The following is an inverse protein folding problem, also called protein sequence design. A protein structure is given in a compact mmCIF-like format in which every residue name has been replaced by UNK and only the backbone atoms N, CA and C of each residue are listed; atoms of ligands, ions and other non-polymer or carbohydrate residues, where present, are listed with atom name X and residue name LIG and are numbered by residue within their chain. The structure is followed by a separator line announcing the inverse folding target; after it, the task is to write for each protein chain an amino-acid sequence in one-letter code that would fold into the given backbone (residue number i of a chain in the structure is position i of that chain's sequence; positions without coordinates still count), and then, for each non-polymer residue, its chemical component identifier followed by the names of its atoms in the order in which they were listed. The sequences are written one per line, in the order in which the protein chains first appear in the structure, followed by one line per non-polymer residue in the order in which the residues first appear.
data_IF_700946463251
#
_entry.id   IF_700946463251
#
_cell.length_a   1.000
_cell.length_b   1.000
_cell.length_c   1.000
_cell.angle_alpha   90.00
_cell.angle_beta   90.00
_cell.angle_gamma   90.00
#
_symmetry.space_group_name_H-M   'P 1'
#
loop_
_entity.id
_entity.type
_entity.pdbx_description
1 polymer ?
#
# COMPACT_ATOMS: atom_id res chain seq x y z
N UNK A 1 14.77 -33.89 44.29
CA UNK A 1 15.43 -32.04 43.97
C UNK A 1 13.91 -32.61 43.12
N UNK A 2 12.62 -31.97 43.20
CA UNK A 2 11.11 -31.67 42.69
C UNK A 2 11.82 -30.88 40.87
N UNK A 3 11.29 -30.95 40.20
CA UNK A 3 11.29 -30.60 38.73
C UNK A 3 10.71 -29.28 38.90
N UNK A 4 11.17 -28.56 38.61
CA UNK A 4 10.48 -27.04 38.41
C UNK A 4 9.34 -27.46 37.37
N UNK A 5 8.36 -27.31 37.02
CA UNK A 5 7.45 -27.20 36.02
C UNK A 5 7.72 -26.16 35.31
N UNK A 6 7.64 -26.31 34.21
CA UNK A 6 7.72 -25.28 33.36
C UNK A 6 6.17 -24.48 33.25
N UNK A 7 6.06 -23.07 33.67
CA UNK A 7 4.63 -22.43 33.14
C UNK A 7 4.71 -22.12 31.61
N UNK A 8 2.84 -21.64 31.33
CA UNK A 8 2.60 -21.66 30.03
C UNK A 8 3.81 -20.26 29.67
N UNK A 9 4.20 -18.95 30.46
CA UNK A 9 4.35 -17.94 30.29
C UNK A 9 5.99 -18.45 29.69
N UNK A 10 6.35 -19.53 30.57
CA UNK A 10 8.45 -20.00 30.16
C UNK A 10 8.36 -20.48 28.91
N UNK A 11 7.01 -20.75 28.27
CA UNK A 11 7.27 -20.89 27.05
C UNK A 11 6.80 -20.58 25.53
N UNK A 12 6.78 -18.82 26.43
CA UNK A 12 6.48 -18.45 25.27
C UNK A 12 7.18 -17.15 24.76
N UNK A 13 7.02 -16.82 23.33
CA UNK A 13 7.65 -15.60 22.70
C UNK A 13 6.34 -14.55 22.16
N UNK A 14 6.80 -13.76 23.05
CA UNK A 14 5.51 -12.57 22.80
C UNK A 14 6.24 -11.01 22.49
N UNK A 15 5.46 -10.87 20.94
CA UNK A 15 5.60 -9.72 19.99
C UNK A 15 4.41 -8.79 20.34
N UNK A 16 4.98 -7.63 20.52
CA UNK A 16 3.75 -6.70 20.64
C UNK A 16 4.08 -5.38 18.96
N UNK A 17 3.42 -4.95 18.85
CA UNK A 17 3.40 -3.93 17.27
C UNK A 17 2.16 -3.11 17.29
N UNK A 18 2.21 -1.64 16.97
CA UNK A 18 1.43 -0.78 16.66
C UNK A 18 1.50 -0.62 15.34
N UNK A 19 0.74 -0.57 13.64
CA UNK A 19 0.37 -0.25 13.24
C UNK A 19 -0.24 1.03 12.54
N UNK A 20 0.10 2.00 11.86
CA UNK A 20 -1.08 3.05 11.46
C UNK A 20 -2.03 3.25 11.03
N UNK A 21 -2.57 1.77 10.73
CA UNK A 21 -3.86 1.11 10.10
C UNK A 21 -4.81 0.90 10.69
N UNK A 22 -6.17 0.99 10.14
CA UNK A 22 -7.01 -0.02 10.84
C UNK A 22 -7.01 -0.89 10.60
N UNK A 23 -7.74 -1.44 12.15
CA UNK A 23 -7.90 -3.32 12.20
C UNK A 23 -8.51 -3.97 10.59
N UNK A 24 -9.47 -3.68 10.16
CA UNK A 24 -9.70 -4.07 8.67
C UNK A 24 -8.87 -4.29 7.54
N UNK A 25 -8.05 -3.31 7.61
CA UNK A 25 -6.77 -3.10 6.68
C UNK A 25 -5.59 -3.93 7.06
N UNK A 26 -5.56 -4.35 8.39
CA UNK A 26 -4.12 -5.17 8.59
C UNK A 26 -4.69 -6.39 8.39
N UNK A 27 -5.97 -7.01 9.16
CA UNK A 27 -6.62 -7.81 9.25
C UNK A 27 -6.39 -8.66 7.35
N UNK A 28 -6.81 -7.58 6.68
CA UNK A 28 -6.70 -8.08 5.02
C UNK A 28 -5.39 -8.18 4.82
N UNK A 29 -4.74 -7.33 4.76
CA UNK A 29 -3.48 -7.62 4.86
C UNK A 29 -2.62 -8.90 5.14
N UNK A 30 -2.98 -9.30 6.40
CA UNK A 30 -2.52 -10.91 7.17
C UNK A 30 -2.96 -12.21 6.63
N UNK A 31 -4.39 -12.19 5.92
CA UNK A 31 -5.56 -12.60 5.55
C UNK A 31 -5.51 -12.90 3.91
N UNK A 32 -5.06 -12.39 3.17
CA UNK A 32 -5.11 -12.33 1.85
C UNK A 32 -3.67 -13.36 0.99
N UNK A 33 -3.96 -13.75 0.29
CA UNK A 33 -2.52 -14.14 -0.30
C UNK A 33 -1.46 -13.18 -1.03
N UNK A 34 -2.22 -12.06 -1.99
CA UNK A 34 -1.53 -11.21 -2.89
C UNK A 34 -0.90 -10.16 -1.63
N UNK A 35 -1.43 -10.25 -0.69
CA UNK A 35 -0.97 -9.52 0.57
C UNK A 35 0.60 -10.00 1.36
N UNK A 36 0.24 -11.05 1.81
CA UNK A 36 1.39 -12.14 2.66
C UNK A 36 2.70 -11.70 1.40
N UNK A 37 2.95 -12.16 0.15
CA UNK A 37 3.98 -12.00 -1.06
C UNK A 37 4.72 -10.23 -0.52
N UNK A 38 4.15 -9.72 0.16
CA UNK A 38 4.48 -8.28 -0.01
C UNK A 38 5.25 -8.32 1.59
N UNK A 39 5.24 -8.64 2.53
CA UNK A 39 5.43 -8.78 4.19
C UNK A 39 5.95 -10.11 4.66
N UNK A 40 5.51 -11.26 3.99
CA UNK A 40 5.49 -12.38 4.97
C UNK A 40 7.70 -12.58 4.41
N UNK A 41 8.49 -12.58 5.86
CA UNK A 41 9.74 -12.94 5.69
C UNK A 41 10.81 -11.70 6.12
N UNK A 42 11.76 -11.81 6.35
CA UNK A 42 12.36 -10.98 6.60
C UNK A 42 13.07 -9.95 5.60
N UNK A 43 13.26 -8.39 6.32
CA UNK A 43 13.75 -7.87 4.58
C UNK A 43 14.76 -8.51 3.87
N UNK A 44 14.72 -8.53 2.93
CA UNK A 44 15.76 -9.09 2.09
C UNK A 44 15.05 -10.22 1.39
N UNK A 45 14.00 -10.43 2.22
CA UNK A 45 13.28 -12.10 1.48
C UNK A 45 12.56 -11.63 0.45
N UNK A 46 11.74 -13.29 -0.14
CA UNK A 46 10.53 -13.08 -0.45
C UNK A 46 9.69 -14.07 -1.10
N UNK A 47 8.39 -14.16 -0.66
CA UNK A 47 7.59 -15.37 -0.32
C UNK A 47 6.74 -15.68 -1.28
N UNK A 48 6.88 -16.71 -1.73
CA UNK A 48 5.82 -17.52 -2.43
C UNK A 48 4.76 -18.04 -1.85
N UNK A 49 3.31 -17.87 -2.45
CA UNK A 49 1.73 -18.16 -1.12
C UNK A 49 1.83 -19.71 -2.25
N UNK A 50 1.83 -20.86 -1.77
CA UNK A 50 1.38 -22.08 -2.51
C UNK A 50 0.23 -22.76 -1.84
N UNK A 51 -0.22 -22.53 -1.07
CA UNK A 51 -1.29 -22.94 -0.98
C UNK A 51 -1.84 -22.24 0.63
N UNK A 52 -3.10 -21.30 0.61
CA UNK A 52 -3.80 -21.01 1.61
C UNK A 52 -5.25 -21.43 1.90
N UNK A 53 -5.66 -22.47 2.55
CA UNK A 53 -7.39 -22.48 2.80
C UNK A 53 -7.40 -21.67 4.29
N UNK A 54 -7.99 -20.46 4.12
CA UNK A 54 -8.37 -19.90 5.51
C UNK A 54 -9.59 -19.64 6.03
N UNK A 55 -9.22 -21.10 6.55
CA UNK A 55 -10.73 -21.36 7.72
C UNK A 55 -9.74 -22.01 8.73
N UNK A 56 -10.71 -22.60 9.76
CA UNK A 56 -10.32 -23.49 10.84
C UNK A 56 -10.37 -24.75 10.09
N UNK A 57 -9.34 -25.52 10.73
CA UNK A 57 -8.83 -26.90 10.17
C UNK A 57 -7.90 -26.98 8.32
N UNK A 58 -8.09 -25.59 7.94
CA UNK A 58 -7.84 -25.28 6.71
C UNK A 58 -5.91 -24.90 6.95
N UNK A 59 -5.21 -25.70 5.42
CA UNK A 59 -3.81 -25.71 5.89
C UNK A 59 -3.87 -24.59 4.60
N UNK A 60 -2.31 -24.45 5.27
CA UNK A 60 -1.43 -22.78 4.60
C UNK A 60 0.07 -24.15 4.41
N UNK A 61 0.71 -23.02 3.10
CA UNK A 61 2.12 -23.72 2.96
C UNK A 61 2.85 -22.55 2.73
N UNK A 62 3.59 -21.76 2.64
CA UNK A 62 4.97 -20.53 2.39
C UNK A 62 6.26 -20.96 1.51
N UNK A 63 6.70 -20.82 0.75
CA UNK A 63 8.50 -20.70 0.45
C UNK A 63 8.77 -19.13 0.74
N UNK A 64 9.61 -19.08 1.89
CA UNK A 64 10.37 -17.78 1.71
C UNK A 64 11.81 -17.83 1.35
N UNK A 65 12.31 -17.24 0.15
CA UNK A 65 13.51 -16.99 -0.66
C UNK A 65 14.49 -16.43 -0.05
N UNK A 66 15.49 -16.70 0.79
CA UNK A 66 16.55 -15.76 0.97
C UNK A 66 17.59 -15.26 0.00
N UNK A 67 17.97 -13.81 0.28
CA UNK A 67 18.55 -13.27 -0.35
C UNK A 67 19.94 -14.17 -1.23
N UNK A 68 20.33 -15.23 -0.24
CA UNK A 68 21.64 -16.02 -0.52
C UNK A 68 20.77 -17.41 -1.84
N UNK A 69 19.74 -17.32 -2.56
CA UNK A 69 18.67 -18.13 -3.02
C UNK A 69 18.74 -19.38 -2.21
N UNK A 70 18.72 -19.60 -1.08
CA UNK A 70 18.21 -20.42 -0.35
C UNK A 70 17.11 -20.55 0.19
N UNK A 71 16.40 -21.58 0.26
CA UNK A 71 14.51 -21.69 0.02
C UNK A 71 14.14 -22.43 1.83
N UNK A 72 13.18 -21.65 2.16
CA UNK A 72 12.42 -22.27 3.32
C UNK A 72 10.81 -22.31 3.50
N UNK A 73 10.58 -23.88 2.52
CA UNK A 73 9.54 -24.07 2.74
C UNK A 73 9.23 -24.45 4.15
N UNK A 74 7.93 -23.40 4.46
CA UNK A 74 6.77 -23.80 5.57
C UNK A 74 5.58 -24.45 5.81
N UNK A 75 4.76 -24.34 6.30
CA UNK A 75 3.52 -24.96 6.72
C UNK A 75 3.01 -24.91 7.89
N UNK A 76 1.51 -24.93 7.93
CA UNK A 76 0.76 -25.21 8.99
C UNK A 76 -0.83 -25.03 8.68
N UNK A 77 -1.55 -25.41 9.95
CA UNK A 77 -3.19 -25.64 9.58
C UNK A 77 -2.90 -23.79 10.61
N UNK A 78 -4.70 -23.55 10.41
CA UNK A 78 -5.45 -22.72 10.84
C UNK A 78 -6.12 -23.10 12.23
N UNK A 79 -5.99 -23.10 13.31
CA UNK A 79 -6.59 -23.71 14.24
C UNK A 79 -7.68 -22.89 14.61
N UNK A 80 -7.42 -21.89 14.91
CA UNK A 80 -8.66 -21.20 14.90
C UNK A 80 -8.32 -19.52 14.23
N UNK A 81 -9.64 -19.02 13.63
CA UNK A 81 -10.19 -18.03 12.69
C UNK A 81 -11.22 -17.15 13.38
N UNK A 82 -11.20 -15.82 13.97
CA UNK A 82 -12.14 -15.32 14.12
C UNK A 82 -11.65 -13.68 13.61
N UNK A 83 -12.75 -13.54 12.65
CA UNK A 83 -12.48 -12.41 11.86
C UNK A 83 -13.14 -10.97 12.60
N UNK A 84 -12.35 -10.47 12.77
CA UNK A 84 -11.20 -9.67 12.04
C UNK A 84 -10.15 -9.30 13.70
N UNK A 85 -10.06 -10.23 14.62
CA UNK A 85 -9.51 -10.39 15.94
C UNK A 85 -8.74 -11.40 16.36
N UNK A 86 -8.89 -12.31 15.65
CA UNK A 86 -7.89 -13.63 16.23
C UNK A 86 -7.64 -14.49 15.40
N UNK A 87 -6.34 -14.86 15.28
CA UNK A 87 -5.61 -15.97 13.96
C UNK A 87 -4.65 -16.74 14.82
N UNK A 88 -5.07 -18.29 15.17
CA UNK A 88 -4.13 -19.29 15.49
C UNK A 88 -4.01 -20.26 14.56
N UNK A 89 -2.48 -20.88 14.32
CA UNK A 89 -2.15 -21.08 13.31
C UNK A 89 -0.77 -21.85 14.01
N UNK A 90 -0.56 -23.45 13.42
CA UNK A 90 0.88 -24.18 13.61
C UNK A 90 1.90 -23.72 12.65
N UNK A 91 3.13 -23.77 13.02
CA UNK A 91 3.66 -23.20 12.24
C UNK A 91 5.37 -24.21 12.38
N UNK A 92 5.26 -24.93 11.47
CA UNK A 92 6.73 -26.15 10.85
C UNK A 92 7.18 -26.02 9.61
N UNK A 93 8.86 -26.02 9.36
CA UNK A 93 9.13 -26.86 8.07
C UNK A 93 8.29 -27.53 7.73
N UNK A 94 8.53 -28.00 6.39
CA UNK A 94 7.21 -28.62 5.28
C UNK A 94 8.35 -29.76 5.13
N UNK A 95 7.68 -30.93 5.12
CA UNK A 95 7.80 -32.25 5.16
C UNK A 95 9.17 -32.61 4.12
N UNK A 96 10.22 -33.05 4.82
CA UNK A 96 11.70 -33.84 4.10
C UNK A 96 12.60 -32.61 3.58
N UNK A 97 11.96 -31.36 3.99
CA UNK A 97 13.18 -30.15 4.31
C UNK A 97 14.26 -30.21 5.62
N UNK A 98 15.35 -30.09 5.03
CA UNK A 98 16.35 -30.26 5.71
C UNK A 98 17.42 -28.72 5.72
N UNK A 99 17.54 -28.70 7.13
CA UNK A 99 18.39 -27.36 7.36
C UNK A 99 19.64 -27.42 6.81
N UNK A 100 20.58 -26.47 5.97
CA UNK A 100 21.77 -26.32 5.33
C UNK A 100 23.04 -26.56 6.30
N UNK A 101 22.92 -26.84 7.42
CA UNK A 101 23.55 -26.78 8.51
C UNK A 101 22.68 -27.98 9.66
N UNK A 102 23.06 -28.99 10.43
CA UNK A 102 22.44 -29.56 11.46
C UNK A 102 22.39 -29.18 12.23
N UNK A 103 21.13 -28.46 12.44
CA UNK A 103 20.71 -27.60 13.48
C UNK A 103 19.30 -28.65 14.48
N UNK A 104 19.22 -28.14 15.58
CA UNK A 104 18.17 -28.73 16.21
C UNK A 104 16.61 -27.63 16.29
N UNK A 105 15.88 -28.51 15.44
CA UNK A 105 14.53 -27.29 15.17
C UNK A 105 13.80 -27.47 16.47
N UNK A 106 13.01 -26.52 16.84
CA UNK A 106 11.91 -26.53 17.78
C UNK A 106 10.84 -27.06 17.41
N UNK A 107 10.14 -27.91 18.10
CA UNK A 107 8.72 -28.73 17.80
C UNK A 107 7.36 -27.92 18.47
N UNK A 108 6.08 -28.15 17.99
CA UNK A 108 4.59 -27.96 18.50
C UNK A 108 4.65 -25.92 18.54
N UNK A 109 5.54 -25.67 17.56
CA UNK A 109 5.44 -23.95 17.41
C UNK A 109 3.77 -23.76 16.98
N UNK A 110 3.19 -23.17 17.90
CA UNK A 110 1.69 -22.33 17.31
C UNK A 110 1.71 -20.85 17.81
N UNK A 111 1.44 -20.08 16.83
CA UNK A 111 1.22 -18.72 16.34
C UNK A 111 -0.25 -18.29 16.57
N UNK A 112 0.05 -17.47 17.77
CA UNK A 112 -1.35 -16.54 18.07
C UNK A 112 -1.51 -15.25 17.87
N UNK A 113 -1.70 -14.84 16.67
CA UNK A 113 -2.07 -13.04 16.78
C UNK A 113 -3.92 -12.73 16.78
N UNK A 114 -3.79 -11.50 17.72
CA UNK A 114 -4.72 -11.00 18.40
C UNK A 114 -4.21 -9.44 17.98
N UNK A 115 -5.48 -8.86 17.38
CA UNK A 115 -5.52 -7.43 16.76
C UNK A 115 -6.63 -6.66 17.63
N UNK A 116 -6.08 -5.70 18.13
CA UNK A 116 -6.95 -5.29 19.19
C UNK A 116 -6.95 -3.75 17.64
N UNK A 117 -8.09 -2.82 18.00
CA UNK A 117 -8.39 -1.84 17.42
C UNK A 117 -8.28 -0.34 18.38
N UNK A 118 -7.37 0.09 17.93
CA UNK A 118 -6.80 1.85 18.85
C UNK A 118 -7.20 2.90 18.32
N UNK A 119 -8.51 3.27 18.35
CA UNK A 119 -8.56 4.19 17.30
C UNK A 119 -8.16 3.99 16.18
N UNK A 120 -7.99 4.71 14.96
CA UNK A 120 -7.78 4.25 13.82
C UNK A 120 -6.42 3.15 13.45
N UNK A 121 -5.73 3.30 14.83
CA UNK A 121 -4.49 2.15 14.38
C UNK A 121 -4.56 0.96 15.22
N UNK A 122 -3.86 0.26 14.98
CA UNK A 122 -4.14 -1.47 15.35
C UNK A 122 -2.98 -1.85 16.11
N UNK A 123 -3.11 -2.64 17.12
CA UNK A 123 -2.24 -2.94 17.80
C UNK A 123 -2.51 -4.60 17.65
N UNK A 124 -1.14 -5.56 17.52
CA UNK A 124 -1.10 -6.47 17.44
C UNK A 124 -0.28 -7.23 18.24
N UNK A 125 -0.74 -8.05 19.05
CA UNK A 125 0.10 -9.28 20.39
C UNK A 125 0.11 -10.43 19.22
N UNK A 126 1.12 -11.03 18.96
CA UNK A 126 1.59 -12.24 18.64
C UNK A 126 2.37 -13.20 19.19
N UNK A 127 1.99 -14.41 19.84
CA UNK A 127 2.33 -15.30 21.05
C UNK A 127 2.84 -16.57 19.95
N UNK A 128 4.10 -16.83 20.28
CA UNK A 128 4.37 -18.07 19.84
C UNK A 128 4.17 -18.95 20.77
N UNK A 129 3.74 -20.33 21.03
CA UNK A 129 3.86 -20.95 21.93
C UNK A 129 4.61 -22.31 21.70
N UNK A 130 5.50 -22.59 22.52
CA UNK A 130 6.42 -24.19 22.02
C UNK A 130 6.06 -25.31 22.81
N UNK A 131 6.35 -26.38 22.28
CA UNK A 131 6.06 -27.43 23.36
C UNK A 131 6.70 -27.77 24.81
N UNK A 132 8.18 -27.21 24.95
CA UNK A 132 9.10 -27.07 26.10
C UNK A 132 9.61 -25.53 26.11
N UNK A 133 10.63 -25.21 27.20
CA UNK A 133 11.44 -24.09 27.40
C UNK A 133 12.45 -24.57 26.47
N UNK A 134 12.72 -25.89 26.24
CA UNK A 134 14.02 -26.06 25.49
C UNK A 134 13.52 -25.94 23.95
N UNK A 135 12.60 -25.89 23.32
CA UNK A 135 12.11 -25.79 22.14
C UNK A 135 11.79 -23.94 22.07
N UNK A 136 11.62 -23.65 23.17
CA UNK A 136 11.32 -22.13 23.03
C UNK A 136 12.99 -21.63 22.61
N UNK A 137 13.90 -21.99 23.37
CA UNK A 137 15.33 -21.72 23.55
C UNK A 137 16.09 -21.74 22.15
N UNK A 138 15.51 -23.55 21.57
CA UNK A 138 16.10 -23.44 20.13
C UNK A 138 15.70 -22.57 19.18
N UNK A 139 13.95 -21.39 19.05
CA UNK A 139 13.77 -20.93 17.94
C UNK A 139 14.24 -19.21 18.46
N UNK A 140 14.18 -19.25 19.64
CA UNK A 140 15.04 -17.88 20.04
C UNK A 140 16.57 -17.60 19.77
N UNK A 141 17.31 -19.15 20.16
CA UNK A 141 18.56 -18.71 19.17
C UNK A 141 18.71 -19.33 17.92
N UNK A 142 17.67 -19.43 16.82
CA UNK A 142 17.60 -19.23 15.09
C UNK A 142 17.45 -17.81 15.04
N UNK A 143 17.06 -16.67 16.15
CA UNK A 143 16.70 -15.40 15.89
C UNK A 143 15.43 -14.85 15.75
N UNK A 144 14.65 -16.03 16.10
CA UNK A 144 12.81 -15.79 15.60
C UNK A 144 12.12 -14.38 15.58
N UNK A 145 13.09 -13.87 16.79
CA UNK A 145 12.51 -12.34 17.27
C UNK A 145 12.82 -11.45 16.46
N UNK A 146 13.88 -11.47 15.88
CA UNK A 146 14.30 -10.72 14.95
C UNK A 146 13.85 -10.54 13.72
N UNK A 147 13.74 -11.95 13.19
CA UNK A 147 13.20 -12.48 11.52
C UNK A 147 11.06 -11.96 12.40
N UNK A 148 10.57 -12.31 12.65
CA UNK A 148 9.32 -11.90 12.99
C UNK A 148 9.37 -10.09 12.98
N UNK A 149 10.30 -9.49 13.86
CA UNK A 149 10.16 -7.80 13.91
C UNK A 149 10.37 -7.52 12.39
N UNK A 150 11.35 -7.86 11.94
CA UNK A 150 11.68 -7.90 10.61
C UNK A 150 10.86 -7.52 9.38
N UNK A 151 9.99 -8.45 9.54
CA UNK A 151 8.58 -9.30 8.72
C UNK A 151 7.45 -7.55 9.13
N UNK A 152 7.85 -8.00 10.47
CA UNK A 152 6.63 -6.68 10.70
C UNK A 152 6.71 -5.56 10.44
N UNK A 153 8.00 -4.83 10.23
CA UNK A 153 8.29 -3.92 9.76
C UNK A 153 8.27 -3.55 7.62
N UNK A 154 8.43 -4.54 7.18
CA UNK A 154 7.77 -4.95 6.05
C UNK A 154 6.54 -4.83 5.96
N UNK A 155 5.45 -5.31 6.81
CA UNK A 155 4.51 -5.05 7.42
C UNK A 155 3.56 -3.67 7.17
N UNK A 156 4.65 -3.20 7.72
CA UNK A 156 4.44 -1.53 8.64
C UNK A 156 4.60 -0.59 7.22
N UNK A 157 5.61 -0.94 6.49
CA UNK A 157 6.29 -0.17 5.19
C UNK A 157 5.02 -0.45 4.45
N UNK A 158 4.14 -1.71 4.06
CA UNK A 158 3.16 -2.06 3.12
C UNK A 158 2.14 -1.10 3.36
N UNK A 159 1.88 -1.43 4.56
CA UNK A 159 0.65 -0.65 5.27
C UNK A 159 0.38 0.64 4.68
N UNK A 160 1.62 1.28 5.42
CA UNK A 160 1.68 2.44 4.94
C UNK A 160 1.94 2.99 3.20
N UNK A 161 2.17 2.47 2.38
CA UNK A 161 2.31 2.38 1.01
C UNK A 161 0.48 2.20 0.73
N UNK A 162 -0.11 1.28 1.26
CA UNK A 162 -1.35 1.20 0.77
C UNK A 162 -2.16 2.22 0.98
N UNK A 163 -2.47 2.92 2.70
CA UNK A 163 -2.30 4.36 2.98
C UNK A 163 -2.48 5.56 1.84
N UNK A 164 -0.82 5.60 1.75
CA UNK A 164 -0.80 6.91 0.91
C UNK A 164 -1.51 6.78 -0.54
N UNK A 165 -1.29 5.65 -0.84
CA UNK A 165 -1.91 4.65 -2.44
C UNK A 165 -3.46 5.42 -2.16
N UNK A 166 -4.28 5.28 -1.23
CA UNK A 166 -5.49 6.05 -1.06
C UNK A 166 -6.00 7.48 -0.80
N UNK A 167 -5.10 8.11 0.01
CA UNK A 167 -4.50 9.19 0.14
C UNK A 167 -4.51 9.90 -0.96
N UNK A 168 -3.48 9.90 -1.59
CA UNK A 168 -3.28 10.26 -3.43
C UNK A 168 -4.53 10.11 -3.86
N UNK A 169 -5.19 8.88 -4.49
CA UNK A 169 -6.13 9.04 -5.21
C UNK A 169 -7.40 9.89 -4.37
N UNK A 170 -7.61 9.92 -3.48
CA UNK A 170 -8.23 10.80 -2.58
C UNK A 170 -8.31 12.33 -3.43
N UNK A 171 -6.63 13.10 -3.16
CA UNK A 171 -6.66 13.99 -3.44
C UNK A 171 -7.07 14.41 -5.11
N UNK A 172 -6.87 13.36 -6.19
CA UNK A 172 -7.40 13.41 -7.40
C UNK A 172 -8.50 13.92 -7.46
N UNK A 173 -9.34 12.98 -6.73
CA UNK A 173 -10.88 13.06 -6.88
C UNK A 173 -11.05 14.29 -6.50
N UNK A 174 -10.61 14.93 -5.19
CA UNK A 174 -10.68 16.27 -4.47
C UNK A 174 -10.75 17.53 -5.45
N UNK A 175 -9.45 17.36 -6.16
CA UNK A 175 -8.72 17.90 -6.98
C UNK A 175 -9.79 18.42 -7.88
N UNK A 176 -10.63 17.11 -8.94
CA UNK A 176 -11.44 16.62 -9.79
C UNK A 176 -12.57 17.69 -9.45
N UNK A 177 -13.04 17.30 -8.57
CA UNK A 177 -14.27 17.92 -7.48
C UNK A 177 -14.28 19.47 -7.75
N UNK A 178 -12.84 19.86 -7.09
CA UNK A 178 -12.84 21.48 -7.08
C UNK A 178 -12.76 22.34 -8.23
N UNK A 179 -12.43 21.47 -9.09
CA UNK A 179 -12.79 21.89 -10.73
C UNK A 179 -13.76 22.06 -11.17
N UNK A 180 -14.51 20.49 -10.81
CA UNK A 180 -15.94 20.53 -11.23
C UNK A 180 -16.81 22.27 -10.74
N UNK A 181 -16.37 22.51 -9.09
CA UNK A 181 -17.37 23.15 -8.40
C UNK A 181 -16.79 24.44 -8.84
N UNK A 182 -15.85 24.95 -9.56
CA UNK A 182 -15.01 25.88 -10.00
C UNK A 182 -14.71 26.57 -9.26
N UNK A 183 -14.35 25.70 -7.56
CA UNK A 183 -13.89 26.46 -6.26
C UNK A 183 -12.39 26.31 -6.58
N UNK A 184 -11.55 27.78 -6.92
CA UNK A 184 -9.97 28.12 -6.74
C UNK A 184 -9.53 27.34 -5.36
N UNK A 185 -10.17 28.09 -4.14
CA UNK A 185 -9.32 27.82 -2.88
C UNK A 185 -9.49 26.53 -2.55
N UNK A 186 -9.95 25.78 -2.78
CA UNK A 186 -10.41 24.26 -2.76
C UNK A 186 -9.23 23.60 -3.40
N UNK A 187 -9.30 24.05 -4.96
CA UNK A 187 -8.42 23.87 -5.93
C UNK A 187 -6.54 23.52 -5.61
N UNK A 188 -6.63 24.73 -4.50
CA UNK A 188 -5.03 25.13 -4.82
C UNK A 188 -4.46 24.91 -3.08
N UNK A 189 -5.63 24.07 -2.39
CA UNK A 189 -4.42 23.82 -1.16
C UNK A 189 -3.96 23.04 -0.99
N UNK A 190 -4.07 21.38 -1.84
CA UNK A 190 -2.58 20.83 -1.50
C UNK A 190 -1.72 20.94 -2.61
N UNK A 191 -1.76 21.96 -3.38
CA UNK A 191 -0.54 22.27 -3.66
C UNK A 191 0.54 23.05 -3.07
N UNK A 192 2.33 22.46 -3.39
CA UNK A 192 3.54 23.02 -3.23
C UNK A 192 4.03 24.11 -3.75
N UNK A 193 4.59 25.24 -2.45
CA UNK A 193 4.74 26.37 -2.74
C UNK A 193 4.95 26.50 -4.16
N UNK A 194 5.79 25.41 -4.18
CA UNK A 194 7.04 25.75 -5.32
C UNK A 194 6.65 25.11 -6.33
N UNK A 195 5.98 24.56 -7.23
CA UNK A 195 4.97 23.72 -7.99
C UNK A 195 5.68 24.15 -9.35
N UNK A 196 5.60 23.63 -10.22
CA UNK A 196 5.98 23.54 -11.56
C UNK A 196 4.71 22.93 -11.98
N UNK A 197 4.06 23.54 -13.26
CA UNK A 197 2.87 22.89 -13.86
C UNK A 197 3.32 23.04 -15.44
N UNK A 198 2.81 22.22 -16.59
CA UNK A 198 3.35 22.45 -18.31
C UNK A 198 1.48 21.66 -18.03
N UNK A 199 0.85 23.55 -18.52
CA UNK A 199 -0.62 23.25 -18.98
C UNK A 199 -0.45 23.30 -20.56
N UNK A 200 -1.86 22.85 -20.99
CA UNK A 200 -2.10 22.47 -22.28
C UNK A 200 -2.50 23.57 -22.90
N UNK A 201 -2.50 24.99 -22.21
CA UNK A 201 -2.55 26.18 -22.55
C UNK A 201 -1.28 27.01 -22.26
N UNK A 202 -1.12 28.50 -22.61
CA UNK A 202 0.34 29.01 -22.68
C UNK A 202 -0.06 29.60 -21.20
N UNK A 203 1.04 30.03 -20.46
CA UNK A 203 2.47 29.75 -21.18
C UNK A 203 3.25 28.08 -21.53
N UNK A 204 4.05 27.90 -21.75
CA UNK A 204 5.11 27.07 -21.66
C UNK A 204 5.30 25.85 -20.61
N UNK A 205 5.50 26.86 -19.22
CA UNK A 205 5.31 26.34 -18.03
C UNK A 205 4.97 27.75 -16.66
N UNK A 206 4.45 27.47 -16.05
CA UNK A 206 3.85 28.01 -15.10
C UNK A 206 4.58 27.72 -13.37
N UNK A 207 5.14 28.53 -13.19
CA UNK A 207 5.93 28.11 -11.55
C UNK A 207 5.65 28.87 -10.24
N UNK A 208 5.55 28.23 -9.32
CA UNK A 208 4.69 28.11 -7.46
C UNK A 208 3.31 28.48 -8.06
N UNK A 209 2.63 28.56 -6.90
CA UNK A 209 1.43 27.93 -6.18
C UNK A 209 0.41 29.32 -6.74
N UNK A 210 0.95 30.20 -6.52
CA UNK A 210 0.19 31.99 -6.96
C UNK A 210 0.15 31.76 -8.26
N UNK A 211 1.15 31.98 -9.19
CA UNK A 211 0.96 31.80 -10.43
C UNK A 211 -0.22 30.66 -11.26
N UNK A 212 0.36 29.56 -10.17
CA UNK A 212 -0.57 28.23 -11.26
C UNK A 212 -2.20 28.55 -10.68
N UNK A 213 -2.20 29.34 -9.19
CA UNK A 213 -3.61 29.85 -9.35
C UNK A 213 -4.31 31.19 -9.90
N UNK A 214 -3.47 31.86 -10.36
CA UNK A 214 -4.10 32.65 -11.79
C UNK A 214 -4.56 32.23 -12.71
N UNK A 215 -3.61 30.91 -13.03
CA UNK A 215 -4.25 30.33 -14.24
C UNK A 215 -5.28 29.59 -13.98
N UNK A 216 -5.54 28.85 -13.56
CA UNK A 216 -6.70 28.37 -12.90
C UNK A 216 -8.08 29.41 -12.75
N UNK A 217 -7.71 30.45 -11.96
CA UNK A 217 -8.61 31.66 -12.03
C UNK A 217 -9.41 32.43 -12.74
N UNK A 218 -8.13 32.60 -13.98
CA UNK A 218 -8.60 32.48 -15.15
C UNK A 218 -9.14 32.16 -16.79
N UNK A 219 -9.13 30.37 -16.17
CA UNK A 219 -9.56 29.16 -16.94
C UNK A 219 -10.96 29.07 -16.65
N UNK A 220 -11.08 28.74 -15.17
CA UNK A 220 -12.41 28.18 -14.86
C UNK A 220 -13.83 28.93 -15.32
N UNK A 221 -13.84 30.23 -15.56
CA UNK A 221 -14.96 30.92 -16.01
C UNK A 221 -14.98 30.73 -17.44
N UNK A 222 -14.58 30.12 -18.22
CA UNK A 222 -14.79 29.69 -20.08
C UNK A 222 -15.35 28.13 -19.84
N UNK A 223 -15.75 27.54 -18.43
CA UNK A 223 -16.40 25.89 -18.74
C UNK A 223 -17.67 26.93 -18.51
N UNK A 224 -18.83 25.98 -18.99
CA UNK A 224 -20.09 25.83 -18.56
C UNK A 224 -20.13 26.21 -17.17
N UNK A 225 -21.65 26.29 -16.66
CA UNK A 225 -21.92 26.43 -15.52
C UNK A 225 -22.29 25.34 -15.07
N UNK A 226 -22.09 24.00 -15.39
CA UNK A 226 -22.26 23.00 -14.96
C UNK A 226 -21.33 21.75 -15.80
N UNK A 227 -20.62 20.93 -15.20
CA UNK A 227 -19.57 20.11 -15.87
C UNK A 227 -18.60 19.14 -15.12
N UNK A 228 -18.64 18.08 -15.89
CA UNK A 228 -17.89 16.92 -14.86
C UNK A 228 -16.56 16.51 -15.62
N UNK A 229 -15.40 15.27 -14.90
CA UNK A 229 -14.80 15.24 -15.46
C UNK A 229 -14.73 13.63 -15.71
N UNK A 230 -14.46 13.37 -16.91
CA UNK A 230 -14.21 11.60 -17.12
C UNK A 230 -13.03 11.30 -17.10
N UNK A 231 -12.42 10.06 -16.34
CA UNK A 231 -11.06 9.84 -16.69
C UNK A 231 -11.17 8.55 -16.67
N UNK A 232 -9.92 7.85 -17.59
CA UNK A 232 -9.97 6.88 -18.03
C UNK A 232 -7.74 6.75 -18.04
N UNK A 233 -7.95 5.17 -17.68
CA UNK A 233 -6.85 4.98 -17.60
C UNK A 233 -5.93 5.16 -15.94
N UNK A 234 -6.37 5.87 -14.91
CA UNK A 234 -5.64 6.32 -14.17
C UNK A 234 -4.67 5.13 -13.40
N UNK A 235 -3.33 5.47 -13.93
CA UNK A 235 -2.31 4.63 -12.83
C UNK A 235 -1.54 5.37 -11.78
N UNK A 236 -1.16 4.77 -10.89
CA UNK A 236 -1.02 5.36 -9.98
C UNK A 236 0.37 4.52 -9.19
N UNK A 237 1.64 5.39 -8.77
CA UNK A 237 2.80 4.42 -8.78
C UNK A 237 3.06 5.37 -7.13
N UNK A 238 2.98 4.70 -6.13
CA UNK A 238 3.42 5.19 -4.55
C UNK A 238 5.06 4.42 -4.42
N UNK A 239 5.87 5.18 -3.84
CA UNK A 239 7.20 4.52 -3.04
C UNK A 239 8.19 5.77 -2.12
N UNK A 240 7.58 5.38 -0.92
CA UNK A 240 8.27 5.89 0.09
C UNK A 240 7.74 7.60 0.23
N UNK A 241 8.06 8.69 0.04
CA UNK A 241 7.87 10.07 0.34
C UNK A 241 7.33 11.06 -0.92
N UNK A 242 7.20 9.52 -2.21
CA UNK A 242 6.94 9.97 -3.76
C UNK A 242 5.84 9.43 -4.32
N UNK A 243 5.08 10.31 -5.16
CA UNK A 243 3.83 9.49 -5.61
C UNK A 243 3.89 10.09 -6.84
N UNK A 244 3.71 9.25 -8.35
CA UNK A 244 3.28 9.91 -9.86
C UNK A 244 2.24 8.83 -10.32
N UNK A 245 1.75 9.56 -10.90
CA UNK A 245 0.01 9.07 -11.24
C UNK A 245 -0.48 9.93 -12.76
N UNK A 246 -0.51 8.95 -14.13
CA UNK A 246 -0.80 9.49 -15.01
C UNK A 246 -2.47 8.76 -15.82
N UNK A 247 -3.05 9.31 -16.52
CA UNK A 247 -4.20 9.08 -16.71
C UNK A 247 -4.45 10.05 -17.88
N UNK A 248 -5.78 9.58 -18.51
CA UNK A 248 -6.44 10.09 -19.89
C UNK A 248 -7.58 10.75 -19.34
N UNK A 249 -8.17 12.16 -19.66
CA UNK A 249 -9.48 13.00 -19.29
C UNK A 249 -9.90 13.73 -20.20
N UNK A 250 -11.05 13.67 -19.81
CA UNK A 250 -12.00 15.22 -20.50
C UNK A 250 -13.19 15.56 -20.13
N UNK A 251 -13.58 16.47 -20.30
CA UNK A 251 -14.25 17.42 -19.79
C UNK A 251 -15.92 17.10 -20.30
N UNK A 252 -16.72 16.99 -19.13
CA UNK A 252 -18.15 16.53 -20.05
C UNK A 252 -19.38 17.25 -19.76
N UNK A 253 -20.39 17.79 -20.52
CA UNK A 253 -21.48 17.96 -20.01
C UNK A 253 -22.61 18.71 -20.32
N UNK A 254 -23.77 19.19 -20.02
CA UNK A 254 -25.18 19.71 -20.73
C UNK A 254 -24.80 20.17 -21.95
N UNK A 255 -23.90 21.02 -22.16
CA UNK A 255 -23.54 21.90 -23.63
C UNK A 255 -22.20 20.61 -24.13
N UNK A 256 -22.98 19.72 -24.92
CA UNK A 256 -22.12 18.82 -25.58
C UNK A 256 -21.13 20.05 -26.56
N UNK A 257 -21.74 20.73 -27.39
CA UNK A 257 -20.91 21.70 -28.68
C UNK A 257 -19.98 22.45 -27.75
N UNK A 258 -19.57 22.65 -26.56
CA UNK A 258 -18.97 23.23 -26.15
C UNK A 258 -17.47 23.00 -26.24
N UNK A 259 -17.01 23.97 -26.85
CA UNK A 259 -15.37 23.39 -27.12
C UNK A 259 -14.54 22.54 -26.18
N UNK A 260 -14.88 22.79 -25.02
CA UNK A 260 -13.58 22.14 -23.54
C UNK A 260 -14.15 20.92 -23.41
N UNK A 261 -15.64 20.55 -23.98
CA UNK A 261 -15.75 19.07 -24.25
C UNK A 261 -15.73 18.00 -24.99
N UNK A 262 -15.06 18.80 -26.14
CA UNK A 262 -14.32 17.54 -27.21
C UNK A 262 -13.10 17.44 -27.38
N UNK A 263 -12.32 17.27 -26.04
CA UNK A 263 -11.22 17.04 -26.16
C UNK A 263 -10.69 16.15 -24.92
N UNK A 264 -9.71 14.95 -25.48
CA UNK A 264 -9.22 14.22 -24.55
C UNK A 264 -7.91 14.28 -24.36
N UNK A 265 -7.50 14.43 -23.11
CA UNK A 265 -5.84 15.41 -22.49
C UNK A 265 -5.32 14.41 -21.56
N UNK A 266 -4.16 13.95 -21.55
CA UNK A 266 -3.04 13.31 -20.97
C UNK A 266 -2.77 14.32 -19.50
N UNK A 267 -2.93 13.42 -18.54
CA UNK A 267 -2.17 13.97 -17.38
C UNK A 267 -1.14 13.50 -16.72
N UNK A 268 -0.16 13.41 -16.20
CA UNK A 268 0.57 13.14 -15.47
C UNK A 268 0.97 13.78 -14.10
N UNK A 269 0.52 13.52 -12.66
CA UNK A 269 0.53 14.40 -11.84
C UNK A 269 1.50 14.03 -11.00
N UNK A 270 2.68 14.88 -10.11
CA UNK A 270 3.50 14.28 -9.41
C UNK A 270 3.17 14.55 -7.75
N UNK A 271 3.74 14.06 -6.65
CA UNK A 271 3.19 14.01 -5.34
C UNK A 271 4.11 13.65 -4.71
N UNK A 272 4.63 15.09 -3.62
CA UNK A 272 5.63 14.47 -2.51
C UNK A 272 5.00 14.68 -1.57
N UNK A 273 5.09 14.24 -0.42
CA UNK A 273 4.66 13.81 1.42
C UNK A 273 5.85 14.67 2.48
N UNK A 274 5.24 16.34 2.29
CA UNK A 274 6.24 16.57 2.82
C UNK A 274 5.36 17.09 4.02
N UNK A 275 6.58 17.25 5.24
CA UNK A 275 5.86 17.16 6.91
C UNK A 275 5.13 16.23 7.44
N UNK A 276 4.34 15.34 6.90
CA UNK A 276 3.47 13.90 6.49
C UNK A 276 2.46 14.25 5.50
N UNK A 277 2.26 15.38 4.67
CA UNK A 277 1.12 15.69 4.05
C UNK A 277 2.02 15.39 2.31
N UNK A 278 0.60 14.99 1.58
CA UNK A 278 1.11 14.53 0.24
C UNK A 278 0.00 16.37 -0.19
N UNK A 279 1.38 16.41 -1.06
CA UNK A 279 1.36 17.52 -1.82
C UNK A 279 1.26 17.19 -3.01
N UNK A 280 0.62 18.41 -4.42
CA UNK A 280 1.05 17.96 -5.74
C UNK A 280 2.47 19.01 -5.61
N UNK A 281 3.48 18.21 -6.53
CA UNK A 281 4.47 19.34 -6.34
C UNK A 281 4.70 19.23 -8.40
N UNK A 282 3.96 18.37 -9.16
CA UNK A 282 4.14 18.58 -10.76
C UNK A 282 2.84 18.22 -11.23
N UNK A 283 2.68 19.04 -12.44
CA UNK A 283 1.80 18.61 -13.04
C UNK A 283 1.70 18.85 -14.87
N UNK A 284 1.80 18.23 -15.36
CA UNK A 284 1.76 17.94 -17.08
C UNK A 284 0.55 17.55 -17.43
N UNK A 285 -0.47 18.37 -18.19
CA UNK A 285 -1.61 18.26 -18.97
C UNK A 285 -0.80 18.30 -20.42
N UNK A 286 -1.83 17.76 -21.48
CA UNK A 286 -1.17 17.95 -22.40
C UNK A 286 -2.05 17.52 -23.93
N UNK A 287 -1.95 17.41 -24.69
CA UNK A 287 -2.74 16.86 -26.18
C UNK A 287 -1.53 16.23 -27.33
N UNK A 288 -1.47 15.65 -27.98
CA UNK A 288 -0.63 15.29 -29.11
C UNK A 288 -1.03 16.29 -30.24
N UNK A 289 -0.04 16.88 -31.30
CA UNK A 289 0.14 17.15 -32.02
C UNK A 289 0.28 16.25 -33.91
N UNK A 290 -0.43 16.73 -34.82
CA UNK A 290 0.13 16.35 -36.06
C UNK A 290 1.64 17.03 -36.60
N UNK A 291 2.36 15.97 -36.57
CA UNK A 291 3.82 16.70 -37.26
C UNK A 291 3.84 17.46 -38.75
N UNK A 292 3.10 16.86 -39.44
CA UNK A 292 2.91 17.48 -40.80
C UNK A 292 1.65 19.09 -40.59
N UNK A 293 0.79 19.19 -39.81
CA UNK A 293 0.06 19.96 -39.74
C UNK A 293 0.57 20.90 -38.43
N UNK A 294 1.35 21.12 -37.86
CA UNK A 294 1.88 21.53 -36.65
C UNK A 294 0.13 21.70 -36.00
N UNK A 295 -0.84 21.24 -35.75
CA UNK A 295 -2.28 20.82 -35.14
C UNK A 295 -2.46 20.01 -34.12
N UNK A 296 -2.78 20.45 -32.78
CA UNK A 296 -3.23 19.64 -31.61
C UNK A 296 -4.27 19.25 -32.25
N UNK A 297 -4.34 17.78 -31.82
CA UNK A 297 -4.98 16.63 -32.03
C UNK A 297 -6.00 16.49 -30.64
N UNK A 298 -7.48 16.85 -30.73
CA UNK A 298 -7.97 16.89 -29.90
C UNK A 298 -9.08 15.30 -29.59
N UNK A 299 -9.14 15.28 -30.34
CA UNK A 299 -9.85 13.62 -30.14
C UNK A 299 -9.12 12.55 -30.22
N UNK A 300 -9.90 11.32 -29.84
CA UNK A 300 -8.91 10.09 -29.91
C UNK A 300 -9.13 9.40 -31.38
N UNK A 301 -9.49 9.90 -32.20
CA UNK A 301 -10.30 8.97 -33.23
C UNK A 301 -8.96 9.54 -34.29
N UNK A 302 -7.79 8.42 -34.15
CA UNK A 302 -7.16 8.10 -35.45
C UNK A 302 -7.52 6.84 -35.83
#
# INVERSE_FOLDING_TARGET
MAAKQDTASDREIVIKREFAAPRELVWKVWTQPEHITKWWGPRGFNTTVTEMDFRPGGKWRYVMHGPDGAEYPVRGVFREVVPPERIVTTDEFDEGWQPPQPIDLPSGIVATAVFDAIGVRTRLTLTISHATVEDKNKHAAMGVEGGWNSSLDCMDDYLMALTDEVTVRQLIADQTKAICEKNVDKLMRPYAPDLVAFDAIPPFQTNGADAWRQTWASCLPHFPETFAIETRDLRLTVSGTAAFAHWLFRFTGPEKDHPAMQSWMRLTGCYQKIEGEWRIVHEHCSVPFDPHTSKALLTLDV
#
